data_IF_288063168473
#
_entry.id   IF_288063168473
#
_cell.length_a   1.000
_cell.length_b   1.000
_cell.length_c   1.000
_cell.angle_alpha   90.00
_cell.angle_beta   90.00
_cell.angle_gamma   90.00
#
_symmetry.space_group_name_H-M   'P 1'
#
loop_
_entity.id
_entity.type
_entity.pdbx_description
1 polymer ?
#
# COMPACT_ATOMS: atom_id res chain seq x y z
N UNK A 1 -22.98 55.40 31.68
CA UNK A 1 -23.27 53.85 31.16
C UNK A 1 -22.10 53.78 30.61
N UNK A 2 -20.98 52.99 31.37
CA UNK A 2 -19.52 52.61 30.73
C UNK A 2 -19.24 51.31 30.84
N UNK A 3 -20.22 49.89 30.06
CA UNK A 3 -19.86 48.75 30.79
C UNK A 3 -20.20 47.62 29.31
N UNK A 4 -20.50 48.40 28.29
CA UNK A 4 -20.54 47.38 27.20
C UNK A 4 -19.32 47.15 26.41
N UNK A 5 -18.45 47.68 26.10
CA UNK A 5 -17.58 47.71 25.31
C UNK A 5 -15.80 46.88 25.57
N UNK A 6 -16.48 45.99 26.17
CA UNK A 6 -15.17 45.08 26.28
C UNK A 6 -15.58 43.47 26.32
N UNK A 7 -16.62 43.06 25.74
CA UNK A 7 -16.46 41.88 25.14
C UNK A 7 -16.31 42.03 23.79
N UNK A 8 -16.36 42.08 23.23
CA UNK A 8 -15.90 42.01 21.87
C UNK A 8 -14.82 41.40 21.14
N UNK A 9 -14.05 41.73 21.96
CA UNK A 9 -12.27 41.61 21.59
C UNK A 9 -11.64 39.97 22.41
N UNK A 10 -12.74 39.25 22.61
CA UNK A 10 -12.03 37.81 22.73
C UNK A 10 -12.41 36.59 21.83
N UNK A 11 -13.43 37.26 21.24
CA UNK A 11 -14.05 36.44 19.85
C UNK A 11 -13.09 35.77 19.17
N UNK A 12 -12.35 36.72 18.39
CA UNK A 12 -10.67 36.46 17.73
C UNK A 12 -10.06 35.73 17.72
N UNK A 13 -9.74 35.19 18.80
CA UNK A 13 -8.71 34.64 19.17
C UNK A 13 -9.07 32.69 19.42
N UNK A 14 -9.90 32.57 19.06
CA UNK A 14 -10.37 30.88 18.90
C UNK A 14 -10.53 30.53 17.23
N UNK A 15 -10.34 31.16 16.81
CA UNK A 15 -10.34 30.50 14.93
C UNK A 15 -9.22 30.73 14.04
N UNK A 16 -7.70 30.64 14.71
CA UNK A 16 -6.44 31.10 13.91
C UNK A 16 -5.89 30.00 14.02
N UNK A 17 -5.87 28.66 14.98
CA UNK A 17 -5.09 27.33 14.99
C UNK A 17 -5.63 26.02 14.97
N UNK A 18 -5.68 25.34 13.66
CA UNK A 18 -5.20 24.27 13.13
C UNK A 18 -4.81 23.48 12.20
N UNK A 19 -4.38 24.56 11.03
CA UNK A 19 -3.96 24.21 9.94
C UNK A 19 -2.45 23.87 9.95
N UNK A 20 -1.49 24.65 10.85
CA UNK A 20 -0.45 24.20 11.11
C UNK A 20 0.31 22.82 11.41
N UNK A 21 -0.55 22.10 12.30
CA UNK A 21 -0.05 20.80 12.78
C UNK A 21 -0.19 19.85 11.95
N UNK A 22 -1.09 20.08 10.99
CA UNK A 22 -1.49 18.37 9.52
C UNK A 22 -0.46 18.34 9.24
N UNK A 23 -0.16 19.68 8.59
CA UNK A 23 1.29 19.95 7.43
C UNK A 23 2.69 19.56 7.87
N UNK A 24 2.97 19.59 9.13
CA UNK A 24 4.06 19.10 10.12
C UNK A 24 4.35 17.69 10.43
N UNK A 25 2.94 16.76 10.83
CA UNK A 25 2.89 15.58 10.71
C UNK A 25 3.41 14.42 9.07
N UNK A 26 2.51 14.95 8.82
CA UNK A 26 2.77 14.36 7.04
C UNK A 26 4.24 14.71 6.75
N UNK A 27 4.73 16.29 6.94
CA UNK A 27 6.56 16.10 6.13
C UNK A 27 7.53 15.18 7.07
N UNK A 28 6.78 15.31 8.22
CA UNK A 28 8.19 14.46 9.01
C UNK A 28 7.67 13.08 8.60
N UNK A 29 6.21 12.41 8.61
CA UNK A 29 6.30 11.17 7.92
C UNK A 29 7.05 11.08 6.71
N UNK A 30 6.98 12.30 5.69
CA UNK A 30 7.89 11.26 4.26
C UNK A 30 9.17 11.84 4.73
N UNK A 31 9.65 12.67 5.38
CA UNK A 31 11.38 12.16 5.85
C UNK A 31 11.58 11.66 6.48
N UNK A 32 11.19 10.40 7.52
CA UNK A 32 11.13 9.34 7.60
C UNK A 32 11.18 8.29 6.78
N UNK A 33 10.41 8.53 5.96
CA UNK A 33 10.31 7.55 4.80
C UNK A 33 11.42 7.96 3.66
N UNK A 34 11.65 8.49 3.45
CA UNK A 34 12.64 9.19 2.54
C UNK A 34 14.09 8.31 3.22
N UNK A 35 14.47 8.64 4.39
CA UNK A 35 15.58 8.34 5.17
C UNK A 35 15.68 6.69 4.97
N UNK A 36 14.48 6.25 5.72
CA UNK A 36 14.22 5.02 5.37
C UNK A 36 14.52 4.32 4.05
N UNK A 37 14.11 4.54 2.91
CA UNK A 37 14.30 4.13 1.66
C UNK A 37 15.74 4.39 1.45
N UNK A 38 15.94 5.09 1.89
CA UNK A 38 17.65 5.47 1.58
C UNK A 38 18.88 4.24 2.12
N UNK A 39 17.99 4.20 3.46
CA UNK A 39 19.22 3.62 4.47
C UNK A 39 19.20 1.71 3.68
N UNK A 40 17.59 1.56 3.24
CA UNK A 40 17.64 0.24 3.12
C UNK A 40 18.28 -0.10 2.03
N UNK A 41 18.22 0.50 0.98
CA UNK A 41 18.74 0.44 -0.41
C UNK A 41 20.68 0.44 -0.27
N UNK A 42 21.09 1.60 0.31
CA UNK A 42 22.44 1.75 0.97
C UNK A 42 23.05 0.61 1.82
N UNK A 43 22.23 -0.21 2.42
CA UNK A 43 22.56 -1.51 2.66
C UNK A 43 22.96 -2.51 1.67
N UNK A 44 22.43 -2.62 0.56
CA UNK A 44 22.94 -3.20 -0.13
C UNK A 44 21.62 -4.87 0.03
N UNK A 45 20.98 -4.93 0.72
CA UNK A 45 20.40 -6.27 1.24
C UNK A 45 19.33 -6.55 0.05
N UNK A 46 18.98 -7.54 -0.55
CA UNK A 46 18.08 -7.87 -1.54
C UNK A 46 16.84 -8.65 -0.91
N UNK A 47 15.56 -8.35 -0.68
CA UNK A 47 14.44 -9.10 -0.14
C UNK A 47 13.58 -9.02 -1.10
N UNK A 48 13.65 -10.02 -2.32
CA UNK A 48 13.05 -10.64 -3.95
C UNK A 48 11.47 -11.02 -3.42
N UNK A 49 11.53 -12.12 -2.03
CA UNK A 49 10.40 -13.08 -2.06
C UNK A 49 9.42 -12.36 -1.56
N UNK A 50 7.76 -12.39 -2.32
CA UNK A 50 7.26 -11.17 -1.88
C UNK A 50 5.74 -12.48 -1.52
N UNK A 51 4.07 -12.11 -1.66
CA UNK A 51 3.30 -13.12 -1.21
C UNK A 51 3.40 -14.11 -2.32
N UNK A 52 2.71 -15.12 -1.94
CA UNK A 52 3.28 -16.51 -1.86
C UNK A 52 4.34 -17.21 -2.65
N UNK A 53 5.42 -16.78 -2.17
CA UNK A 53 6.92 -17.04 -2.90
C UNK A 53 7.20 -16.57 -4.37
N UNK A 54 6.32 -15.15 -4.59
CA UNK A 54 6.66 -14.53 -6.14
C UNK A 54 8.34 -13.83 -5.78
N UNK A 55 8.70 -13.74 -6.67
CA UNK A 55 9.94 -12.41 -6.13
C UNK A 55 9.86 -11.72 -7.79
N UNK A 56 10.08 -10.58 -6.75
CA UNK A 56 10.67 -9.30 -7.71
C UNK A 56 11.68 -9.93 -8.51
N UNK A 57 11.27 -9.06 -10.08
CA UNK A 57 12.36 -9.86 -11.20
C UNK A 57 11.89 -11.29 -12.09
N UNK A 58 10.73 -11.64 -11.58
CA UNK A 58 10.32 -12.64 -12.18
C UNK A 58 9.89 -12.56 -13.74
N UNK A 59 9.89 -12.87 -14.66
CA UNK A 59 8.89 -12.65 -15.92
C UNK A 59 8.18 -13.00 -15.82
N UNK A 60 6.93 -12.18 -17.11
CA UNK A 60 5.62 -12.81 -16.99
C UNK A 60 5.54 -14.37 -16.95
N UNK A 61 6.17 -14.77 -17.98
CA UNK A 61 5.91 -16.19 -18.02
C UNK A 61 6.05 -16.75 -16.85
N UNK A 62 6.86 -16.57 -16.14
CA UNK A 62 7.79 -17.59 -14.50
C UNK A 62 6.39 -17.26 -13.94
N UNK A 63 5.74 -15.84 -13.70
CA UNK A 63 4.99 -15.36 -12.75
C UNK A 63 3.77 -16.55 -12.87
N UNK A 64 3.12 -16.60 -14.36
CA UNK A 64 1.93 -17.05 -14.77
C UNK A 64 2.11 -18.24 -14.64
N UNK A 65 3.37 -19.34 -14.69
CA UNK A 65 3.69 -20.84 -14.75
C UNK A 65 3.65 -21.04 -12.86
N UNK A 66 3.74 -19.91 -12.17
CA UNK A 66 3.83 -20.09 -10.72
C UNK A 66 2.68 -20.11 -10.29
N UNK A 67 1.58 -19.27 -10.76
CA UNK A 67 0.22 -18.63 -10.48
C UNK A 67 -0.78 -20.33 -10.63
N UNK A 68 0.08 -21.02 -11.80
CA UNK A 68 -0.89 -22.24 -12.61
C UNK A 68 -0.24 -23.65 -11.59
N UNK A 69 0.81 -23.41 -10.93
CA UNK A 69 1.44 -24.61 -9.78
C UNK A 69 0.73 -24.48 -8.70
N UNK A 70 0.35 -23.24 -8.01
CA UNK A 70 -0.14 -22.61 -7.53
C UNK A 70 -1.93 -23.39 -6.86
N UNK A 71 -2.15 -23.11 -8.37
CA UNK A 71 -3.51 -23.63 -8.67
C UNK A 71 -4.04 -25.13 -8.64
N UNK A 72 -2.93 -25.73 -9.30
CA UNK A 72 -2.80 -26.91 -9.13
C UNK A 72 -2.75 -27.83 -8.26
N UNK A 73 -2.01 -27.25 -6.88
CA UNK A 73 -1.76 -27.79 -5.81
C UNK A 73 -3.35 -27.00 -4.83
N UNK A 74 -4.00 -26.31 -5.42
CA UNK A 74 -4.91 -26.12 -4.21
C UNK A 74 -4.34 -25.21 -3.70
N UNK A 75 -3.44 -24.37 -3.67
CA UNK A 75 -3.09 -22.87 -2.90
C UNK A 75 -3.85 -21.85 -2.99
N UNK A 76 -4.30 -21.59 -4.52
CA UNK A 76 -5.12 -20.72 -5.27
C UNK A 76 -6.17 -21.59 -5.69
N UNK A 77 -7.66 -20.89 -5.57
CA UNK A 77 -8.60 -20.98 -6.41
C UNK A 77 -8.73 -20.03 -7.17
N UNK A 78 -10.05 -20.34 -7.64
CA UNK A 78 -10.99 -19.34 -8.66
C UNK A 78 -12.06 -19.34 -8.08
N UNK A 79 -12.12 -17.70 -8.05
CA UNK A 79 -13.63 -16.72 -6.88
C UNK A 79 -14.55 -16.99 -7.86
N UNK A 80 -15.97 -16.20 -7.71
CA UNK A 80 -16.98 -16.37 -8.04
C UNK A 80 -16.92 -15.03 -9.45
N UNK A 81 -15.71 -13.88 -9.04
CA UNK A 81 -15.42 -13.23 -10.46
C UNK A 81 -13.85 -13.68 -10.86
N UNK A 82 -13.99 -14.72 -11.10
CA UNK A 82 -12.92 -16.00 -12.40
C UNK A 82 -12.00 -15.28 -11.87
N UNK A 83 -11.66 -14.69 -10.57
CA UNK A 83 -9.86 -14.27 -10.34
C UNK A 83 -9.61 -15.32 -9.48
N UNK A 84 -7.93 -16.09 -9.64
CA UNK A 84 -7.03 -16.66 -8.34
C UNK A 84 -7.00 -16.02 -7.17
N UNK A 85 -7.41 -16.63 -6.35
CA UNK A 85 -7.72 -16.43 -5.06
C UNK A 85 -7.15 -17.05 -4.38
N UNK A 86 -6.82 -16.55 -2.95
CA UNK A 86 -5.89 -17.03 -1.94
C UNK A 86 -6.71 -16.76 -0.60
N UNK A 87 -6.79 -18.41 0.36
CA UNK A 87 -7.83 -17.59 1.06
C UNK A 87 -6.92 -17.76 1.91
N UNK A 88 -6.63 -16.66 3.06
CA UNK A 88 -5.68 -16.35 3.86
C UNK A 88 -6.38 -15.93 5.10
N UNK A 89 -5.45 -17.21 5.95
CA UNK A 89 -6.03 -16.97 7.23
C UNK A 89 -5.09 -16.07 8.36
N UNK A 90 -6.48 -15.57 9.27
CA UNK A 90 -6.14 -14.83 10.14
C UNK A 90 -5.90 -14.95 11.30
N UNK A 91 -6.75 -14.10 12.47
CA UNK A 91 -6.34 -14.94 13.75
C UNK A 91 -7.50 -15.41 14.19
N UNK A 92 -7.77 -16.76 14.85
CA UNK A 92 -8.64 -17.20 15.51
C UNK A 92 -9.67 -18.06 14.75
N UNK A 93 -9.12 -18.86 13.73
CA UNK A 93 -10.03 -19.63 12.54
C UNK A 93 -10.47 -18.19 11.71
N UNK A 94 -10.39 -16.89 11.63
CA UNK A 94 -11.15 -16.21 10.70
C UNK A 94 -9.80 -16.18 9.78
N UNK A 95 -10.93 -15.87 8.20
CA UNK A 95 -10.30 -15.74 6.89
C UNK A 95 -10.58 -14.54 6.06
N UNK A 96 -9.86 -14.49 5.23
CA UNK A 96 -10.00 -13.31 4.11
C UNK A 96 -9.52 -14.11 2.91
N UNK A 97 -10.46 -13.61 1.95
CA UNK A 97 -9.93 -13.88 0.74
C UNK A 97 -9.20 -12.22 0.00
N UNK A 98 -7.56 -13.46 -0.61
CA UNK A 98 -7.01 -12.17 -1.53
C UNK A 98 -7.05 -12.55 -2.50
N UNK A 99 -7.17 -11.60 -3.25
CA UNK A 99 -6.39 -11.75 -4.88
C UNK A 99 -5.47 -10.66 -5.27
N UNK A 100 -5.05 -10.78 -6.40
CA UNK A 100 -3.83 -10.42 -6.84
C UNK A 100 -3.60 -10.30 -8.32
N UNK A 101 -2.71 -8.97 -8.38
CA UNK A 101 -2.19 -8.29 -9.91
C UNK A 101 -0.67 -7.86 -9.70
N UNK A 102 0.12 -9.06 -10.36
CA UNK A 102 1.49 -8.35 -10.90
C UNK A 102 1.18 -6.85 -11.53
N UNK A 103 2.22 -6.86 -11.36
CA UNK A 103 2.85 -5.14 -12.34
C UNK A 103 4.48 -5.55 -12.94
N UNK A 104 4.31 -5.66 -14.16
CA UNK A 104 5.83 -5.74 -15.07
C UNK A 104 6.31 -4.80 -15.58
N UNK A 105 7.58 -4.37 -15.29
CA UNK A 105 8.46 -3.41 -16.29
C UNK A 105 9.51 -3.99 -17.11
N UNK A 106 9.86 -3.63 -17.97
CA UNK A 106 10.68 -4.44 -18.69
C UNK A 106 10.33 -6.06 -18.66
N UNK A 107 9.39 -6.45 -18.83
CA UNK A 107 8.89 -7.90 -18.22
C UNK A 107 9.85 -8.29 -17.41
N UNK A 108 9.69 -7.79 -16.30
CA UNK A 108 10.23 -8.16 -14.78
C UNK A 108 9.35 -7.75 -13.66
N UNK A 109 8.92 -8.43 -12.77
CA UNK A 109 8.00 -8.44 -11.57
C UNK A 109 8.85 -7.45 -11.06
N UNK A 110 8.16 -5.74 -11.10
CA UNK A 110 8.55 -4.75 -9.99
C UNK A 110 7.57 -4.32 -9.03
N UNK A 111 5.99 -4.64 -9.16
CA UNK A 111 5.19 -5.09 -8.06
C UNK A 111 4.28 -5.60 -8.04
N UNK A 112 3.36 -5.66 -7.10
CA UNK A 112 2.31 -6.92 -6.69
C UNK A 112 1.52 -6.06 -6.03
N UNK A 113 0.51 -6.35 -6.47
CA UNK A 113 -0.91 -5.75 -5.41
C UNK A 113 -2.09 -7.05 -4.88
N UNK A 114 -2.10 -6.62 -3.87
CA UNK A 114 -2.98 -7.90 -3.35
C UNK A 114 -4.20 -6.91 -2.75
N UNK A 115 -5.27 -7.46 -3.23
CA UNK A 115 -6.72 -7.17 -2.37
C UNK A 115 -7.00 -8.07 -1.67
N UNK A 116 -7.44 -7.74 -0.49
CA UNK A 116 -7.12 -8.51 0.45
C UNK A 116 -9.17 -7.72 1.48
N UNK A 117 -10.22 -8.90 1.10
CA UNK A 117 -11.70 -8.78 1.40
C UNK A 117 -12.02 -9.62 2.47
N UNK A 118 -12.16 -9.73 3.37
CA UNK A 118 -12.96 -10.44 4.71
C UNK A 118 -14.26 -11.59 3.92
N UNK A 119 -14.09 -12.94 4.84
CA UNK A 119 -14.32 -13.67 4.24
C UNK A 119 -15.47 -14.46 5.13
N UNK A 120 -16.20 -15.18 5.15
CA UNK A 120 -16.80 -15.82 6.59
C UNK A 120 -17.64 -15.08 7.93
N UNK A 121 -17.08 -15.40 8.68
CA UNK A 121 -17.43 -14.81 9.90
C UNK A 121 -17.27 -13.36 10.14
N UNK A 122 -16.03 -13.14 9.51
CA UNK A 122 -15.50 -11.71 9.43
C UNK A 122 -16.21 -10.80 8.96
N UNK A 123 -16.90 -11.22 7.31
CA UNK A 123 -17.57 -11.05 6.27
C UNK A 123 -18.94 -10.31 7.27
N UNK A 124 -19.51 -10.61 8.56
CA UNK A 124 -20.25 -10.81 8.79
C UNK A 124 -20.24 -9.92 9.92
N UNK A 125 -19.09 -9.70 11.02
CA UNK A 125 -18.96 -8.67 11.78
C UNK A 125 -18.27 -7.47 11.24
N UNK A 126 -17.27 -7.47 10.42
CA UNK A 126 -16.27 -7.14 10.09
C UNK A 126 -16.56 -6.29 8.49
N UNK A 127 -17.61 -5.81 8.32
CA UNK A 127 -17.85 -4.48 7.06
C UNK A 127 -17.11 -3.02 7.25
N UNK A 128 -16.02 -3.78 8.04
CA UNK A 128 -14.93 -2.51 8.73
C UNK A 128 -13.44 -2.71 8.09
N UNK A 129 -13.40 -2.13 7.27
CA UNK A 129 -12.19 -2.07 6.31
C UNK A 129 -11.00 -2.02 7.41
N UNK A 130 -10.87 -1.04 8.54
CA UNK A 130 -10.36 -0.13 9.47
C UNK A 130 -9.85 -1.72 9.84
N UNK A 131 -10.85 -2.81 10.71
CA UNK A 131 -10.30 -3.99 11.83
C UNK A 131 -9.54 -4.57 10.92
N UNK A 132 -9.66 -4.86 9.62
CA UNK A 132 -8.79 -5.68 9.01
C UNK A 132 -7.79 -5.48 8.18
N UNK A 133 -7.73 -4.12 8.47
CA UNK A 133 -6.53 -3.46 7.70
C UNK A 133 -5.30 -3.47 9.53
N UNK A 134 -6.02 -3.41 10.47
CA UNK A 134 -5.21 -3.35 11.52
C UNK A 134 -4.73 -4.47 11.70
N UNK A 135 -5.58 -5.78 11.36
CA UNK A 135 -5.29 -7.41 11.84
C UNK A 135 -4.17 -7.71 10.46
N UNK A 136 -4.74 -7.44 9.84
CA UNK A 136 -3.55 -7.75 8.40
C UNK A 136 -2.02 -7.01 8.94
N UNK A 137 -1.78 -5.62 9.70
CA UNK A 137 -0.65 -4.75 10.01
C UNK A 137 -0.22 -5.62 11.05
N UNK A 138 -0.91 -6.37 11.95
CA UNK A 138 -0.37 -7.04 13.22
C UNK A 138 0.26 -8.81 12.55
N UNK A 139 -0.35 -8.98 11.29
CA UNK A 139 0.77 -10.02 11.18
C UNK A 139 2.02 -9.99 10.29
N UNK A 140 1.92 -8.08 9.82
CA UNK A 140 3.23 -8.51 9.37
C UNK A 140 4.66 -7.71 10.40
N UNK A 141 3.74 -6.98 10.80
CA UNK A 141 4.58 -6.81 12.40
C UNK A 141 5.20 -8.02 13.03
N UNK A 142 4.11 -9.63 13.05
CA UNK A 142 4.78 -10.70 13.71
C UNK A 142 5.57 -10.81 12.69
N UNK A 143 5.66 -10.96 11.27
CA UNK A 143 6.37 -11.80 10.17
C UNK A 143 7.94 -10.58 10.00
N UNK A 144 7.72 -9.15 10.17
CA UNK A 144 8.60 -8.22 9.95
C UNK A 144 9.09 -7.29 11.00
N UNK A 145 8.85 -7.81 11.87
CA UNK A 145 9.27 -6.37 13.22
C UNK A 145 8.43 -5.16 13.05
N UNK A 146 8.45 -4.48 14.39
CA UNK A 146 7.62 -3.60 14.86
C UNK A 146 7.96 -2.21 13.86
N UNK A 147 9.06 -1.89 12.77
CA UNK A 147 10.26 -0.76 12.04
C UNK A 147 8.48 -0.81 10.94
N UNK A 148 7.89 -0.26 11.00
CA UNK A 148 6.51 0.63 10.04
C UNK A 148 6.71 1.83 10.11
N UNK A 149 6.48 2.78 9.14
CA UNK A 149 5.97 3.77 9.10
C UNK A 149 4.55 4.29 9.12
N UNK A 150 4.34 5.04 9.71
CA UNK A 150 2.68 5.47 9.46
C UNK A 150 2.25 6.66 8.83
N UNK A 151 1.83 6.80 7.67
CA UNK A 151 1.38 8.22 6.87
C UNK A 151 0.10 8.32 7.01
N UNK A 152 -0.23 9.93 6.37
CA UNK A 152 -1.80 9.79 6.32
C UNK A 152 -2.35 9.34 5.26
N UNK A 153 -3.38 8.48 5.39
CA UNK A 153 -3.84 7.94 4.15
C UNK A 153 -5.37 8.36 3.68
N UNK A 154 -5.93 7.90 2.66
CA UNK A 154 -7.68 8.37 2.65
C UNK A 154 -7.77 8.23 3.03
N UNK A 155 -8.34 7.36 4.21
CA UNK A 155 -9.53 6.55 5.09
C UNK A 155 -9.05 6.88 6.64
N UNK A 156 -7.70 5.80 6.60
CA UNK A 156 -6.80 5.98 7.66
C UNK A 156 -5.80 5.80 7.22
N UNK A 157 -4.43 5.91 8.42
CA UNK A 157 -3.53 5.83 7.96
C UNK A 157 -3.14 4.51 6.95
N UNK A 158 -1.69 4.72 6.29
CA UNK A 158 -1.10 3.70 5.63
C UNK A 158 -0.36 3.44 6.63
N UNK A 159 0.06 1.53 6.29
CA UNK A 159 1.26 0.79 7.12
C UNK A 159 2.28 0.91 5.95
N UNK A 160 3.64 1.40 6.10
CA UNK A 160 4.36 0.62 5.54
C UNK A 160 5.92 0.39 5.84
N UNK A 161 6.01 -0.35 5.91
CA UNK A 161 7.48 -1.47 6.06
C UNK A 161 8.47 -1.65 5.19
N UNK A 162 9.56 -1.12 5.30
CA UNK A 162 10.87 -1.51 4.03
C UNK A 162 11.87 -1.96 4.80
N UNK A 163 12.65 -3.22 3.88
CA UNK A 163 13.33 -4.23 4.24
C UNK A 163 14.17 -4.32 3.04
N UNK A 164 15.51 -4.14 3.32
CA UNK A 164 16.22 -3.92 1.51
C UNK A 164 15.68 -2.91 0.32
N UNK A 165 15.36 -3.39 -0.55
CA UNK A 165 14.95 -3.36 -1.84
C UNK A 165 13.22 -3.60 -1.53
N UNK A 166 12.74 -3.94 -0.39
CA UNK A 166 11.49 -4.08 -0.51
C UNK A 166 10.43 -3.58 -0.06
N UNK A 167 9.71 -2.78 -0.55
CA UNK A 167 8.66 -2.02 0.25
C UNK A 167 7.32 -2.79 0.24
N UNK A 168 6.28 -3.14 1.73
CA UNK A 168 5.44 -3.42 1.63
C UNK A 168 4.47 -2.39 2.29
N UNK A 169 3.44 -1.69 1.56
CA UNK A 169 2.46 -0.70 2.07
C UNK A 169 1.05 -1.14 2.40
N UNK A 170 0.52 -1.19 3.36
CA UNK A 170 -1.21 -1.74 3.60
C UNK A 170 -1.96 -0.53 3.75
N UNK A 171 -2.84 -0.60 3.03
CA UNK A 171 -3.26 0.63 3.04
C UNK A 171 -5.31 0.15 2.85
N UNK A 172 -6.30 1.33 4.01
CA UNK A 172 -7.22 1.10 3.70
C UNK A 172 -8.15 1.62 2.70
N UNK A 173 -8.96 0.66 1.92
CA UNK A 173 -10.10 1.48 0.76
C UNK A 173 -11.40 1.17 1.26
N UNK A 174 -12.48 1.92 0.50
CA UNK A 174 -13.72 1.87 0.78
C UNK A 174 -14.13 -0.04 1.23
N UNK A 175 -13.88 -0.39 0.83
CA UNK A 175 -14.27 -1.61 1.03
C UNK A 175 -13.63 -3.22 0.96
N UNK A 176 -12.25 -2.80 1.05
CA UNK A 176 -11.14 -4.02 1.26
C UNK A 176 -9.90 -2.95 2.12
N UNK A 177 -8.68 -3.67 2.16
CA UNK A 177 -7.51 -3.57 2.58
C UNK A 177 -6.78 -3.80 1.09
N UNK A 178 -5.90 -3.06 0.89
CA UNK A 178 -4.87 -3.48 -0.31
C UNK A 178 -3.60 -3.29 0.27
N UNK A 179 -2.66 -3.88 -0.23
CA UNK A 179 -1.44 -4.75 0.37
C UNK A 179 -0.55 -3.89 -1.30
N UNK A 180 0.63 -3.80 -1.22
CA UNK A 180 1.50 -3.15 -2.17
C UNK A 180 2.74 -3.84 -1.84
N UNK A 181 3.21 -4.88 -2.72
CA UNK A 181 4.65 -5.40 -2.52
C UNK A 181 5.09 -4.38 -3.95
N UNK A 182 6.59 -3.91 -3.63
CA UNK A 182 7.53 -2.85 -4.74
C UNK A 182 8.86 -2.72 -4.47
N UNK A 183 9.02 -3.12 -5.48
CA UNK A 183 10.61 -2.71 -5.34
C UNK A 183 11.53 -1.64 -5.94
N UNK A 184 11.85 -1.77 -4.49
CA UNK A 184 12.54 0.24 -4.45
C UNK A 184 13.59 0.34 -5.47
N UNK A 185 14.14 -1.07 -5.54
CA UNK A 185 15.46 -0.79 -6.11
C UNK A 185 15.26 -0.41 -7.69
N UNK A 186 14.16 -0.06 -8.31
CA UNK A 186 14.19 0.07 -9.65
C UNK A 186 12.48 1.49 -10.16
N UNK A 187 12.41 1.93 -8.59
CA UNK A 187 11.08 2.77 -8.72
C UNK A 187 11.74 4.20 -9.64
N UNK A 188 13.00 4.36 -9.53
CA UNK A 188 13.14 5.50 -10.06
C UNK A 188 13.33 5.57 -11.98
N UNK A 189 13.29 3.91 -12.42
CA UNK A 189 13.54 3.82 -13.38
C UNK A 189 12.07 3.70 -14.06
N UNK A 190 11.32 3.18 -13.27
CA UNK A 190 9.76 3.00 -13.47
C UNK A 190 9.18 4.09 -14.20
N UNK A 191 9.42 5.53 -12.63
CA UNK A 191 8.89 6.82 -12.80
C UNK A 191 9.66 7.82 -14.25
N UNK A 192 10.97 7.35 -14.42
CA UNK A 192 11.13 8.47 -15.34
C UNK A 192 10.60 7.94 -16.43
N UNK A 193 10.36 6.31 -17.03
CA UNK A 193 10.01 6.01 -18.08
C UNK A 193 8.40 5.88 -18.12
N UNK A 194 7.71 6.60 -17.09
CA UNK A 194 6.29 7.08 -17.18
C UNK A 194 6.37 8.09 -17.22
N UNK A 195 7.02 8.86 -16.80
CA UNK A 195 7.32 10.51 -17.29
C UNK A 195 7.42 11.23 -18.71
N UNK A 196 8.07 9.78 -19.49
CA UNK A 196 8.49 10.28 -20.89
C UNK A 196 7.14 9.68 -21.66
N UNK A 197 7.15 8.41 -21.03
CA UNK A 197 5.40 7.97 -21.76
C UNK A 197 4.52 9.07 -22.23
N UNK A 198 3.78 9.75 -20.91
CA UNK A 198 3.40 10.82 -21.18
C UNK A 198 3.90 12.00 -21.65
N UNK A 199 4.86 12.87 -21.52
CA UNK A 199 5.05 13.22 -22.04
C UNK A 199 5.41 13.92 -24.08
N UNK A 200 5.45 11.80 -24.38
CA UNK A 200 5.06 11.77 -26.22
C UNK A 200 3.65 12.30 -26.04
N UNK A 201 2.96 11.45 -25.92
CA UNK A 201 1.63 11.45 -25.58
C UNK A 201 0.61 12.61 -25.70
N UNK A 202 1.20 13.41 -25.10
CA UNK A 202 0.65 14.92 -24.95
C UNK A 202 1.49 15.88 -25.96
N UNK A 203 1.93 15.46 -26.66
CA UNK A 203 2.80 16.13 -27.67
C UNK A 203 2.50 15.40 -29.44
N UNK A 204 1.43 13.83 -29.19
CA UNK A 204 1.04 13.83 -30.39
C UNK A 204 -0.35 13.65 -30.47
N UNK A 205 -1.01 14.48 -29.08
CA UNK A 205 -2.22 14.64 -28.98
C UNK A 205 -2.32 16.01 -29.66
N UNK A 206 -1.46 17.05 -29.68
CA UNK A 206 -1.74 18.59 -30.18
C UNK A 206 -1.08 18.37 -31.56
N UNK A 207 -0.19 17.35 -32.41
CA UNK A 207 0.08 17.50 -33.33
C UNK A 207 -1.31 17.26 -34.51
N UNK A 208 -2.41 16.54 -34.17
CA UNK A 208 -3.53 16.08 -34.75
C UNK A 208 -4.54 17.03 -34.76
N UNK A 209 -4.23 18.49 -33.74
CA UNK A 209 -4.94 19.37 -33.44
C UNK A 209 -4.50 20.60 -35.21
#
# INVERSE_FOLDING_TARGET
MNKVIIFLLFIFLIAGCNKKYEEDETEKAQEAYDKKVQEELNSGIRNDTIFLGYTFGMTKNQAEKKTKEHYKQHILYINDDNYYAYEMSLEKDDKAEATFAPSYFKNRLNALTVDVKPKGYFARLLYNPGLLQITLVNLYVEKYGYSYIKQEGAFDNDYIFIQGNREIKVIQTIKNVRIFYTDLSIQNEVKKFQDEESDKNVNDTKSNL
#
